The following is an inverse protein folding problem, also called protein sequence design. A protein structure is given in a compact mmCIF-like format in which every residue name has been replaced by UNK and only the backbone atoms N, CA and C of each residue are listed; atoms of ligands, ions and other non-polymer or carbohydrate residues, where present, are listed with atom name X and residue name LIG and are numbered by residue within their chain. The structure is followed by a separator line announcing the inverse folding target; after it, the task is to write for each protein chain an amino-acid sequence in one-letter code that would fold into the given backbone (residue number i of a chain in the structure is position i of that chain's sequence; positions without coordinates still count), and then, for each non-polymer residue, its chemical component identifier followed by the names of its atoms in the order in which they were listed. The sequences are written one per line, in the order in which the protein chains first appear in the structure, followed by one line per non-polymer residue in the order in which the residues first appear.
data_IF_483494038448
#
_entry.id   IF_483494038448
#
_cell.length_a   1.000
_cell.length_b   1.000
_cell.length_c   1.000
_cell.angle_alpha   90.00
_cell.angle_beta   90.00
_cell.angle_gamma   90.00
#
_symmetry.space_group_name_H-M   'P 1'
#
loop_
_entity.id
_entity.type
_entity.pdbx_description
1 polymer ?
#
# COMPACT_ATOMS: atom_id res chain seq x y z
N UNK A 1 18.64 20.93 23.17
CA UNK A 1 18.97 22.17 22.57
C UNK A 1 18.93 22.02 21.69
N UNK A 2 18.55 23.25 20.62
CA UNK A 2 18.11 23.01 19.30
C UNK A 2 19.57 22.64 18.75
N UNK A 3 19.55 23.03 17.09
CA UNK A 3 19.21 23.85 16.19
C UNK A 3 19.02 23.01 14.92
N UNK A 4 17.66 23.52 13.85
CA UNK A 4 17.33 23.42 12.70
C UNK A 4 18.77 24.13 11.69
N UNK A 5 18.67 23.18 10.83
CA UNK A 5 18.84 24.18 9.69
C UNK A 5 19.08 23.28 8.31
N UNK A 6 18.01 23.16 7.29
CA UNK A 6 18.25 22.76 5.72
C UNK A 6 18.22 23.93 5.07
N UNK A 7 18.27 24.19 3.76
CA UNK A 7 18.80 23.61 3.08
C UNK A 7 19.96 24.34 1.91
N UNK A 8 20.48 23.20 1.52
CA UNK A 8 21.83 23.95 0.37
C UNK A 8 21.48 23.18 -0.89
N UNK A 9 20.55 23.13 -2.01
CA UNK A 9 20.56 23.10 -3.15
C UNK A 9 21.45 23.63 -3.78
N UNK A 10 22.94 22.75 -4.48
CA UNK A 10 23.10 23.07 -5.35
C UNK A 10 23.00 22.29 -6.77
N UNK A 11 22.17 22.68 -7.11
CA UNK A 11 21.67 22.04 -8.71
C UNK A 11 23.01 22.12 -9.30
N UNK A 12 23.86 20.76 -10.06
CA UNK A 12 24.38 20.74 -11.47
C UNK A 12 23.58 19.66 -12.15
N UNK A 13 22.92 19.53 -12.68
CA UNK A 13 22.26 18.37 -13.58
C UNK A 13 23.41 17.76 -14.43
N UNK A 14 23.54 16.89 -14.13
CA UNK A 14 22.63 15.65 -15.16
C UNK A 14 23.62 13.89 -14.93
N UNK A 15 22.34 13.58 -15.11
CA UNK A 15 22.51 11.93 -14.79
C UNK A 15 23.52 11.62 -13.84
N UNK A 16 22.72 11.14 -13.07
CA UNK A 16 22.60 9.51 -11.78
C UNK A 16 21.80 9.07 -12.23
N UNK A 17 21.63 8.04 -13.36
CA UNK A 17 21.65 7.45 -13.24
C UNK A 17 22.03 5.89 -12.22
N UNK A 18 20.60 5.28 -11.60
CA UNK A 18 21.18 4.25 -11.03
C UNK A 18 21.08 2.87 -11.90
N UNK A 19 22.56 2.57 -11.68
CA UNK A 19 22.68 0.58 -11.95
C UNK A 19 23.06 -0.36 -10.88
N UNK A 20 22.02 -0.97 -10.51
CA UNK A 20 22.35 -2.48 -10.68
C UNK A 20 23.26 -3.13 -11.51
N UNK A 21 24.64 -3.86 -11.16
CA UNK A 21 25.73 -4.62 -12.05
C UNK A 21 24.58 -6.17 -12.89
N UNK A 22 25.12 -6.13 -14.18
CA UNK A 22 24.79 -6.54 -14.70
C UNK A 22 25.40 -6.73 -16.14
N UNK A 23 26.61 -7.57 -16.53
CA UNK A 23 27.37 -8.15 -17.28
C UNK A 23 26.23 -8.00 -19.39
N UNK A 24 26.78 -6.69 -20.23
CA UNK A 24 27.01 -7.24 -21.38
C UNK A 24 25.83 -7.21 -21.89
N UNK A 25 24.99 -5.63 -22.38
CA UNK A 25 24.25 -5.15 -23.70
C UNK A 25 22.97 -6.16 -23.81
N UNK A 26 22.09 -6.16 -23.63
CA UNK A 26 20.32 -6.35 -24.05
C UNK A 26 19.72 -6.47 -23.08
N UNK A 27 19.97 -6.26 -21.88
CA UNK A 27 19.47 -7.09 -20.67
C UNK A 27 18.46 -5.87 -20.02
N UNK A 28 17.35 -5.83 -19.96
CA UNK A 28 16.58 -5.17 -19.01
C UNK A 28 16.51 -5.19 -17.44
N UNK A 29 16.71 -3.94 -16.81
CA UNK A 29 17.31 -3.93 -15.99
C UNK A 29 16.41 -4.78 -15.09
N UNK A 30 17.11 -5.14 -14.33
CA UNK A 30 16.60 -5.93 -13.14
C UNK A 30 15.69 -5.37 -11.84
N UNK A 31 14.54 -5.80 -12.21
CA UNK A 31 13.09 -5.53 -11.21
C UNK A 31 13.00 -3.96 -10.81
N UNK A 32 11.97 -3.07 -12.20
CA UNK A 32 11.31 -2.04 -10.96
C UNK A 32 10.85 -2.81 -9.63
N UNK A 33 10.50 -2.45 -8.82
CA UNK A 33 9.73 -3.39 -7.59
C UNK A 33 8.53 -3.47 -8.09
N UNK A 34 7.92 -4.33 -7.25
CA UNK A 34 6.70 -4.65 -8.03
C UNK A 34 5.21 -4.03 -7.57
N UNK A 35 5.46 -2.74 -6.67
CA UNK A 35 4.75 -1.93 -6.19
C UNK A 35 4.01 -0.99 -6.88
N UNK A 36 4.62 -1.06 -8.85
CA UNK A 36 4.37 0.08 -10.37
C UNK A 36 3.61 -0.90 -10.81
N UNK A 37 3.38 -2.07 -10.11
CA UNK A 37 2.75 -3.05 -11.22
C UNK A 37 1.17 -3.43 -10.93
N UNK A 38 1.67 -3.23 -9.57
CA UNK A 38 -0.51 -3.42 -8.94
C UNK A 38 -0.16 -2.32 -7.72
N UNK A 39 -0.54 -1.19 -8.17
CA UNK A 39 -0.80 0.30 -7.39
C UNK A 39 -1.65 -0.33 -6.49
N UNK A 40 -1.51 -0.46 -5.06
CA UNK A 40 -3.26 -0.07 -3.97
C UNK A 40 -3.21 1.12 -4.17
N UNK A 41 -4.70 1.38 -4.27
CA UNK A 41 -5.48 2.41 -4.01
C UNK A 41 -5.26 3.09 -3.17
N UNK A 42 -5.94 4.16 -2.26
CA UNK A 42 -6.22 5.05 -1.18
C UNK A 42 -7.22 4.39 -1.10
N UNK A 43 -7.53 3.49 0.21
CA UNK A 43 -8.99 3.19 1.36
C UNK A 43 -9.59 4.44 1.35
N UNK A 44 -10.81 4.79 0.94
CA UNK A 44 -10.92 5.89 1.68
C UNK A 44 -10.57 7.19 1.63
N UNK A 45 -9.28 7.13 1.03
CA UNK A 45 -8.50 8.34 1.25
C UNK A 45 -7.10 8.18 2.33
N UNK A 46 -7.22 7.29 3.00
CA UNK A 46 -5.92 6.69 3.85
C UNK A 46 -5.08 5.18 3.04
N UNK A 47 -3.95 5.74 3.52
CA UNK A 47 -2.96 4.52 2.99
C UNK A 47 -3.48 3.14 4.19
N UNK A 48 -3.44 2.00 3.20
CA UNK A 48 -4.10 0.83 4.40
C UNK A 48 -2.57 0.22 3.73
N UNK A 49 -2.26 0.29 2.55
CA UNK A 49 -0.64 -0.44 2.36
C UNK A 49 0.35 -0.15 3.71
N UNK A 50 0.78 -1.30 3.66
CA UNK A 50 1.99 -1.32 4.81
C UNK A 50 1.78 -0.10 6.38
N UNK A 51 0.44 -0.92 6.44
CA UNK A 51 -0.24 0.50 8.04
C UNK A 51 0.32 -0.56 8.59
N UNK A 52 0.15 0.46 10.12
CA UNK A 52 0.57 -0.59 11.59
C UNK A 52 -0.81 -0.63 11.93
N UNK A 53 -1.19 -1.59 12.80
CA UNK A 53 -2.61 -2.14 13.53
C UNK A 53 -2.61 -1.11 14.11
N UNK A 54 -2.00 0.37 14.61
CA UNK A 54 -2.38 1.14 15.69
C UNK A 54 -3.02 2.45 14.86
N UNK A 55 -2.33 2.22 13.22
CA UNK A 55 -2.63 3.65 12.49
C UNK A 55 -3.96 2.71 11.84
N UNK A 56 -4.50 1.66 11.08
CA UNK A 56 -5.62 1.52 11.45
C UNK A 56 -6.71 1.34 11.83
N UNK A 57 -6.86 0.95 13.86
CA UNK A 57 -7.28 0.92 14.49
C UNK A 57 -7.56 2.81 14.87
N UNK A 58 -6.67 3.96 14.75
CA UNK A 58 -6.98 5.32 14.85
C UNK A 58 -7.90 5.31 13.42
N UNK A 59 -7.69 5.06 12.22
CA UNK A 59 -9.03 5.27 11.53
C UNK A 59 -10.09 5.24 11.82
N UNK A 60 -10.25 3.72 12.17
CA UNK A 60 -11.40 3.14 12.85
C UNK A 60 -12.25 3.98 13.82
N UNK A 61 -11.34 4.68 14.68
CA UNK A 61 -11.80 4.98 16.30
C UNK A 61 -12.34 6.44 15.78
N UNK A 62 -11.72 7.04 14.85
CA UNK A 62 -11.92 8.37 14.47
C UNK A 62 -13.19 8.73 13.25
N UNK A 63 -13.44 7.28 12.69
CA UNK A 63 -14.60 6.87 11.90
C UNK A 63 -14.25 7.71 10.62
N UNK A 64 -12.78 7.46 10.30
CA UNK A 64 -12.45 8.24 8.55
C UNK A 64 -12.62 6.73 8.21
N UNK A 65 -12.72 5.88 8.42
CA UNK A 65 -13.29 4.61 7.96
C UNK A 65 -13.92 3.53 8.60
N UNK A 66 -15.02 2.54 7.82
CA UNK A 66 -15.57 1.97 8.75
C UNK A 66 -15.00 0.33 8.05
N UNK A 67 -15.25 -0.63 9.27
CA UNK A 67 -14.52 -2.06 9.19
C UNK A 67 -14.99 -2.62 7.70
N UNK A 68 -16.01 -2.24 6.94
CA UNK A 68 -16.98 -2.94 5.91
C UNK A 68 -15.89 -2.42 5.20
N UNK A 69 -15.86 -0.97 4.93
CA UNK A 69 -15.23 0.09 4.08
C UNK A 69 -13.35 -1.00 3.91
N UNK A 70 -13.01 -1.12 5.31
CA UNK A 70 -11.87 -1.53 5.02
C UNK A 70 -11.90 -2.69 4.75
N UNK A 71 -12.46 -3.76 5.28
CA UNK A 71 -12.20 -5.58 4.50
C UNK A 71 -12.88 -4.79 2.67
N UNK A 72 -13.65 -4.09 2.13
CA UNK A 72 -13.51 -4.25 0.60
C UNK A 72 -12.62 -3.78 0.53
N UNK A 73 -11.80 -2.57 0.97
CA UNK A 73 -10.40 -2.22 0.20
C UNK A 73 -9.55 -3.27 0.00
N UNK A 74 -9.27 -4.11 1.15
CA UNK A 74 -8.63 -5.21 1.21
C UNK A 74 -8.95 -6.69 -0.11
N UNK A 75 -10.38 -6.64 -0.22
CA UNK A 75 -11.25 -7.27 -1.18
C UNK A 75 -10.62 -6.86 -2.36
N UNK A 76 -11.37 -5.60 -2.71
CA UNK A 76 -10.43 -5.14 -4.41
C UNK A 76 -8.41 -5.04 -4.43
N UNK A 77 -7.82 -5.48 -3.64
CA UNK A 77 -6.44 -5.50 -3.42
C UNK A 77 -6.32 -7.43 -4.12
N UNK A 78 -7.33 -8.13 -3.37
CA UNK A 78 -7.30 -9.45 -3.55
C UNK A 78 -7.55 -9.64 -5.06
N UNK A 79 -8.73 -9.44 -5.20
CA UNK A 79 -9.02 -9.15 -6.93
C UNK A 79 -8.14 -8.48 -7.83
N UNK A 80 -7.73 -7.80 -7.44
CA UNK A 80 -6.47 -6.87 -8.47
C UNK A 80 -5.12 -7.96 -8.80
N UNK A 81 -4.72 -8.86 -7.99
CA UNK A 81 -3.70 -9.94 -7.83
C UNK A 81 -3.97 -10.59 -7.96
N UNK A 82 -5.13 -11.42 -7.81
CA UNK A 82 -5.63 -12.85 -7.63
C UNK A 82 -5.06 -13.70 -8.67
N UNK A 83 -5.43 -13.36 -10.28
CA UNK A 83 -4.81 -14.04 -11.20
C UNK A 83 -3.26 -13.99 -11.52
N UNK A 84 -2.42 -13.36 -10.55
CA UNK A 84 -0.93 -13.67 -10.56
C UNK A 84 -0.57 -14.65 -9.43
N UNK A 85 -1.21 -14.29 -8.19
CA UNK A 85 -0.82 -14.90 -7.18
C UNK A 85 -1.58 -16.50 -6.55
N UNK A 86 -2.92 -16.26 -7.16
CA UNK A 86 -4.24 -17.26 -6.71
C UNK A 86 -3.49 -17.33 -4.71
N UNK A 87 -3.68 -16.09 -4.05
CA UNK A 87 -2.74 -16.40 -2.55
C UNK A 87 -4.04 -16.71 -1.41
N UNK A 88 -5.68 -16.37 -2.14
CA UNK A 88 -6.95 -16.48 -1.60
C UNK A 88 -7.58 -17.55 -2.05
N UNK A 89 -7.67 -18.85 -1.12
CA UNK A 89 -8.66 -20.05 -2.06
C UNK A 89 -10.07 -19.80 -1.69
N UNK A 90 -10.55 -19.00 -0.76
CA UNK A 90 -11.94 -18.72 -0.28
C UNK A 90 -12.09 -17.23 0.37
N UNK A 91 -12.84 -17.09 0.38
CA UNK A 91 -13.57 -15.97 0.60
C UNK A 91 -14.68 -16.23 1.68
N UNK A 92 -14.83 -15.58 2.87
CA UNK A 92 -15.76 -15.79 4.06
C UNK A 92 -16.68 -14.87 3.07
N UNK A 93 -17.89 -15.96 3.07
CA UNK A 93 -19.28 -15.02 2.36
C UNK A 93 -20.05 -14.38 3.38
N UNK A 94 -19.92 -13.84 4.81
CA UNK A 94 -20.25 -13.79 5.83
C UNK A 94 -19.32 -12.55 6.30
N UNK A 95 -18.15 -12.15 5.52
CA UNK A 95 -17.21 -11.35 5.95
C UNK A 95 -18.06 -9.64 5.97
N UNK A 96 -18.78 -9.42 5.10
CA UNK A 96 -19.25 -7.96 5.26
C UNK A 96 -20.67 -8.17 6.15
N UNK A 97 -21.24 -8.67 6.71
CA UNK A 97 -21.76 -9.04 7.98
C UNK A 97 -21.32 -8.79 9.37
N UNK A 98 -20.37 -9.83 9.14
CA UNK A 98 -19.31 -9.61 10.68
C UNK A 98 -18.64 -8.34 10.77
N UNK A 99 -18.04 -7.91 9.91
CA UNK A 99 -17.34 -6.28 9.62
C UNK A 99 -18.67 -5.32 10.19
N UNK A 100 -19.64 -5.12 9.40
CA UNK A 100 -21.12 -4.59 9.96
C UNK A 100 -21.28 -4.53 11.18
N UNK A 101 -21.33 -5.49 12.02
CA UNK A 101 -21.63 -6.22 13.37
C UNK A 101 -20.45 -5.07 14.42
N UNK A 102 -19.30 -5.49 13.75
CA UNK A 102 -18.05 -5.06 13.99
C UNK A 102 -18.13 -3.35 14.10
N UNK A 103 -18.72 -2.31 13.37
CA UNK A 103 -18.89 -0.97 13.21
C UNK A 103 -20.02 -0.75 14.17
N UNK A 104 -20.92 -1.97 14.17
CA UNK A 104 -21.88 -1.33 15.37
C UNK A 104 -21.83 -1.58 16.97
N UNK A 105 -20.80 -2.38 17.39
CA UNK A 105 -20.07 -2.16 18.28
C UNK A 105 -19.57 -0.97 19.27
N UNK A 106 -19.03 -0.22 17.84
CA UNK A 106 -17.77 0.79 18.32
C UNK A 106 -18.34 1.74 19.36
#
# INVERSE_FOLDING_TARGET
MRLNSMPLCLATAIMYSFQCFGDNSNDTPCGTYTSDLFPMALCQGKKIEEASIDQLQSYLSNGDITSQQLAICYIQRIWQTDDYINAVLELNPDFLEIAAALDAER
#
